data_IF_813284584484
#
_entry.id   IF_813284584484
#
_cell.length_a   1.000
_cell.length_b   1.000
_cell.length_c   1.000
_cell.angle_alpha   90.00
_cell.angle_beta   90.00
_cell.angle_gamma   90.00
#
_symmetry.space_group_name_H-M   'P 1'
#
loop_
_entity.id
_entity.type
_entity.pdbx_description
1 polymer ?
#
# COMPACT_ATOMS: atom_id res chain seq x y z
N UNK A 1 -29.30 -14.50 41.88
CA UNK A 1 -28.13 -14.60 40.59
C UNK A 1 -27.75 -13.41 41.04
N UNK A 2 -26.85 -12.89 41.56
CA UNK A 2 -25.64 -12.33 41.64
C UNK A 2 -25.11 -11.26 40.56
N UNK A 3 -25.26 -10.00 39.84
CA UNK A 3 -24.81 -9.57 38.91
C UNK A 3 -22.72 -9.36 39.29
N UNK A 4 -22.05 -8.98 38.69
CA UNK A 4 -20.81 -9.06 39.26
C UNK A 4 -20.64 -7.51 38.93
N UNK A 5 -19.99 -6.77 40.37
CA UNK A 5 -19.65 -5.50 40.09
C UNK A 5 -18.42 -4.83 39.42
N UNK A 6 -19.26 -3.78 38.40
CA UNK A 6 -18.17 -3.56 37.67
C UNK A 6 -16.72 -2.71 38.13
N UNK A 7 -15.76 -3.16 37.74
CA UNK A 7 -14.31 -2.41 38.19
C UNK A 7 -14.13 -1.24 37.83
N UNK A 8 -15.08 -0.25 36.98
CA UNK A 8 -14.36 0.52 36.66
C UNK A 8 -15.27 1.96 36.89
N UNK A 9 -14.63 3.21 36.86
CA UNK A 9 -15.40 4.22 37.50
C UNK A 9 -15.83 4.85 36.33
N UNK A 10 -17.41 4.84 36.19
CA UNK A 10 -18.15 5.38 35.49
C UNK A 10 -18.98 6.91 35.64
N UNK A 11 -18.38 7.88 34.87
CA UNK A 11 -19.25 9.23 35.32
C UNK A 11 -20.27 9.50 33.85
N UNK A 12 -21.34 9.81 34.14
CA UNK A 12 -22.38 9.76 33.31
C UNK A 12 -22.90 11.38 32.56
N UNK A 13 -22.89 11.92 31.52
CA UNK A 13 -23.16 13.64 31.50
C UNK A 13 -24.73 13.41 30.29
N UNK A 14 -25.20 14.37 30.05
CA UNK A 14 -26.44 14.36 29.92
C UNK A 14 -26.68 13.86 28.31
N UNK A 15 -25.68 13.48 27.87
CA UNK A 15 -25.55 12.89 26.47
C UNK A 15 -24.80 11.74 26.28
N UNK A 16 -23.71 11.47 26.94
CA UNK A 16 -22.72 10.88 26.86
C UNK A 16 -22.94 9.62 28.45
N UNK A 17 -21.67 8.36 28.78
CA UNK A 17 -21.40 8.02 29.74
C UNK A 17 -19.84 7.96 29.91
N UNK A 18 -18.81 8.89 30.33
CA UNK A 18 -16.89 8.08 30.36
C UNK A 18 -17.10 6.97 30.99
N UNK A 19 -16.51 5.82 30.53
CA UNK A 19 -16.04 4.61 31.32
C UNK A 19 -14.70 4.49 31.72
N UNK A 20 -14.06 5.12 32.77
CA UNK A 20 -12.80 5.25 33.27
C UNK A 20 -11.91 3.95 33.82
N UNK A 21 -11.21 2.96 33.63
CA UNK A 21 -10.47 2.00 33.93
C UNK A 21 -10.04 2.44 35.02
N UNK A 22 -10.00 1.29 35.94
CA UNK A 22 -9.27 1.91 37.43
C UNK A 22 -7.71 1.60 36.73
N UNK A 23 -7.24 0.92 36.28
CA UNK A 23 -5.91 0.51 35.62
C UNK A 23 -5.22 0.97 34.30
N UNK A 24 -4.69 1.69 33.80
CA UNK A 24 -3.71 1.87 32.66
C UNK A 24 -3.07 1.31 32.21
N UNK A 25 -2.76 1.16 31.04
CA UNK A 25 -1.92 -0.05 30.12
C UNK A 25 -0.14 0.78 31.29
N UNK A 26 -0.19 1.79 31.44
CA UNK A 26 0.83 2.12 31.76
C UNK A 26 0.96 1.12 33.43
N UNK A 27 0.05 1.01 34.23
CA UNK A 27 0.51 0.76 35.26
C UNK A 27 0.31 -1.15 35.07
N UNK A 28 -0.22 -1.40 34.11
CA UNK A 28 -0.37 -2.85 34.10
C UNK A 28 1.36 -3.09 33.29
N UNK A 29 1.92 -2.61 32.96
CA UNK A 29 3.58 -2.52 31.70
C UNK A 29 4.61 -2.29 33.00
N UNK A 30 4.15 -1.27 33.89
CA UNK A 30 4.99 -0.96 35.09
C UNK A 30 4.91 -2.31 36.03
N UNK A 31 3.94 -3.45 36.44
CA UNK A 31 3.94 -4.48 36.97
C UNK A 31 5.04 -5.56 36.33
N UNK A 32 4.95 -5.30 35.09
CA UNK A 32 5.44 -6.75 34.14
C UNK A 32 7.51 -6.71 33.99
N UNK A 33 7.78 -5.62 34.72
CA UNK A 33 8.72 -4.84 34.92
C UNK A 33 9.47 -4.90 35.79
N UNK A 34 8.68 -5.54 37.29
CA UNK A 34 9.28 -6.02 38.49
C UNK A 34 9.74 -7.46 38.71
N UNK A 35 9.39 -8.11 37.79
CA UNK A 35 9.35 -9.42 37.62
C UNK A 35 10.69 -9.61 37.07
N UNK A 36 12.05 -9.87 37.12
CA UNK A 36 13.42 -10.56 36.88
C UNK A 36 14.06 -9.27 35.55
N UNK A 37 14.72 -8.68 36.16
CA UNK A 37 15.42 -8.03 34.77
C UNK A 37 16.54 -8.58 34.32
N UNK A 38 16.27 -9.83 33.49
CA UNK A 38 17.44 -10.40 33.09
C UNK A 38 16.56 -10.11 31.39
N UNK A 39 17.16 -9.99 30.41
CA UNK A 39 16.86 -9.64 29.19
C UNK A 39 16.58 -11.62 28.62
N UNK A 40 15.89 -11.47 28.72
CA UNK A 40 16.05 -12.88 27.85
C UNK A 40 16.00 -12.69 26.18
N UNK A 41 17.23 -12.96 26.29
CA UNK A 41 18.38 -13.07 24.67
C UNK A 41 17.33 -14.40 24.04
N UNK A 42 16.68 -15.36 24.46
CA UNK A 42 16.54 -16.63 24.27
C UNK A 42 15.14 -16.61 24.05
N UNK A 43 14.27 -15.70 24.34
CA UNK A 43 12.71 -14.89 24.31
C UNK A 43 13.09 -14.30 22.74
N UNK A 44 14.47 -13.20 22.77
CA UNK A 44 14.59 -12.33 21.53
C UNK A 44 14.61 -13.41 20.67
N UNK A 45 15.32 -14.21 20.73
CA UNK A 45 15.74 -15.04 19.73
C UNK A 45 14.62 -16.09 19.05
N UNK A 46 14.04 -16.36 19.93
CA UNK A 46 12.56 -17.29 19.14
C UNK A 46 11.31 -16.56 19.05
N UNK A 47 11.40 -14.51 19.64
CA UNK A 47 10.99 -13.99 18.39
C UNK A 47 11.08 -13.61 16.98
N UNK A 48 12.45 -13.47 16.53
CA UNK A 48 13.29 -12.87 15.69
C UNK A 48 13.42 -14.48 15.13
N UNK A 49 13.30 -15.95 15.26
CA UNK A 49 13.08 -16.63 14.55
C UNK A 49 11.55 -16.96 14.05
N UNK A 50 11.29 -16.80 14.71
CA UNK A 50 9.66 -17.11 14.45
C UNK A 50 9.11 -15.49 13.13
N UNK A 51 9.38 -14.46 13.75
CA UNK A 51 9.23 -14.07 12.49
C UNK A 51 10.01 -13.47 11.37
N UNK A 52 11.29 -14.42 10.92
CA UNK A 52 11.98 -14.98 10.08
C UNK A 52 11.54 -16.01 9.18
N UNK A 53 10.52 -17.49 10.02
CA UNK A 53 10.07 -18.12 9.20
C UNK A 53 8.60 -17.68 8.62
N UNK A 54 7.90 -16.67 9.50
CA UNK A 54 7.19 -16.38 8.96
C UNK A 54 7.07 -15.22 7.62
N UNK A 55 8.61 -14.53 7.44
CA UNK A 55 8.72 -13.98 6.71
C UNK A 55 9.03 -14.96 4.97
N UNK A 56 9.54 -16.31 5.31
CA UNK A 56 9.60 -16.91 4.11
C UNK A 56 7.76 -17.90 3.42
N UNK A 57 6.84 -17.16 4.36
CA UNK A 57 5.62 -17.17 4.07
C UNK A 57 5.43 -15.92 3.17
N UNK A 58 5.94 -15.25 2.83
CA UNK A 58 5.69 -13.97 2.26
C UNK A 58 6.84 -14.05 0.96
N UNK A 59 7.91 -14.99 0.80
CA UNK A 59 8.03 -15.30 -0.45
C UNK A 59 7.41 -15.95 -1.50
N UNK A 60 7.18 -15.36 -2.49
CA UNK A 60 6.44 -15.48 -3.90
C UNK A 60 5.09 -14.74 -3.86
N UNK A 61 4.71 -13.76 -2.89
CA UNK A 61 3.53 -13.17 -2.80
C UNK A 61 3.23 -11.85 -4.01
N UNK A 62 4.76 -11.31 -3.61
CA UNK A 62 4.97 -10.33 -5.10
C UNK A 62 4.96 -10.97 -6.34
N UNK A 63 5.74 -12.29 -6.31
CA UNK A 63 5.43 -12.77 -7.73
C UNK A 63 3.71 -13.09 -8.18
N UNK A 64 3.09 -13.45 -7.48
CA UNK A 64 1.87 -13.96 -7.75
C UNK A 64 0.89 -12.52 -7.77
N UNK A 65 1.25 -11.52 -6.78
CA UNK A 65 0.83 -10.45 -7.47
C UNK A 65 1.28 -9.62 -9.18
N UNK A 66 2.11 -10.32 -9.36
CA UNK A 66 2.64 -9.33 -10.61
C UNK A 66 2.01 -10.07 -11.54
N UNK A 67 1.83 -11.76 -10.87
CA UNK A 67 0.78 -12.62 -12.14
C UNK A 67 -0.20 -12.34 -12.48
N UNK A 68 -0.81 -12.05 -11.69
CA UNK A 68 -2.29 -11.24 -11.42
C UNK A 68 -2.56 -9.78 -12.07
N UNK A 69 -1.31 -8.87 -11.96
CA UNK A 69 -1.45 -7.83 -12.45
C UNK A 69 -1.16 -8.12 -14.06
N UNK A 70 -0.18 -8.97 -14.93
CA UNK A 70 0.07 -9.31 -15.62
C UNK A 70 -1.27 -9.91 -16.67
N UNK A 71 -1.99 -10.87 -15.95
CA UNK A 71 -3.15 -11.60 -16.36
C UNK A 71 -4.03 -10.42 -16.53
N UNK A 72 -3.92 -9.31 -15.98
CA UNK A 72 -4.98 -8.14 -15.87
C UNK A 72 -4.46 -7.68 -16.76
N UNK A 73 -3.77 -7.41 -18.01
CA UNK A 73 -3.02 -6.69 -18.75
C UNK A 73 -3.13 -7.14 -19.55
N UNK A 74 -3.01 -8.89 -19.73
CA UNK A 74 -3.41 -9.49 -21.22
C UNK A 74 -4.25 -9.26 -21.34
N UNK A 75 -5.40 -9.52 -20.20
CA UNK A 75 -7.05 -9.67 -20.68
C UNK A 75 -7.57 -8.26 -21.42
N UNK A 76 -7.14 -6.93 -20.64
CA UNK A 76 -7.22 -5.47 -21.34
C UNK A 76 -6.60 -5.39 -22.31
N UNK A 77 -5.02 -6.02 -23.06
CA UNK A 77 -5.05 -5.86 -24.36
C UNK A 77 -5.73 -7.13 -25.29
N UNK A 78 -6.32 -8.38 -24.84
CA UNK A 78 -7.40 -9.06 -26.01
C UNK A 78 -8.57 -8.59 -26.20
N UNK A 79 -9.15 -7.49 -24.39
CA UNK A 79 -10.81 -7.48 -24.61
C UNK A 79 -10.74 -6.16 -24.73
N UNK A 80 -9.58 -5.59 -24.97
CA UNK A 80 -10.17 -3.80 -25.15
C UNK A 80 -10.34 -3.06 -24.18
N UNK A 81 -10.26 -1.61 -23.93
CA UNK A 81 -10.49 -0.46 -22.96
C UNK A 81 -11.59 -0.45 -22.50
N UNK A 82 -12.23 -1.21 -21.37
CA UNK A 82 -13.35 -1.02 -21.45
C UNK A 82 -13.33 -0.59 -19.75
N UNK A 83 -14.61 -0.40 -19.05
CA UNK A 83 -14.64 -0.17 -17.71
C UNK A 83 -14.38 -1.20 -16.96
N UNK A 84 -14.83 -2.49 -17.19
CA UNK A 84 -14.26 -3.42 -16.72
C UNK A 84 -13.35 -4.16 -16.59
N UNK A 85 -12.58 -3.87 -17.85
CA UNK A 85 -11.28 -4.72 -17.40
C UNK A 85 -9.96 -3.05 -17.17
N UNK A 86 -10.61 -1.98 -17.58
CA UNK A 86 -9.64 -1.27 -16.45
C UNK A 86 -9.91 -1.12 -15.25
N UNK A 87 -11.23 -1.32 -14.24
CA UNK A 87 -11.48 -1.94 -13.22
C UNK A 87 -10.54 -3.28 -12.39
N UNK A 88 -9.94 -4.18 -13.29
CA UNK A 88 -9.21 -5.36 -13.20
C UNK A 88 -7.71 -4.78 -13.07
N UNK A 89 -7.76 -3.86 -13.83
CA UNK A 89 -6.21 -3.81 -13.65
C UNK A 89 -5.87 -2.80 -13.06
N UNK A 90 -7.27 -1.85 -12.28
CA UNK A 90 -6.50 -0.76 -11.59
C UNK A 90 -6.61 -2.08 -10.13
N UNK A 91 -7.44 -2.72 -9.89
CA UNK A 91 -7.23 -3.83 -8.48
C UNK A 91 -6.55 -4.09 -8.47
N UNK A 92 -5.51 -5.38 -9.32
CA UNK A 92 -4.06 -5.71 -9.08
C UNK A 92 -3.25 -4.66 -8.75
N UNK A 93 -3.44 -3.48 -9.45
CA UNK A 93 -2.16 -2.57 -9.18
C UNK A 93 -2.36 -1.67 -7.80
N UNK A 94 -3.94 -1.69 -7.06
CA UNK A 94 -3.69 -0.99 -6.03
C UNK A 94 -3.66 -1.89 -4.89
N UNK A 95 -3.37 -3.44 -4.89
CA UNK A 95 -3.40 -4.23 -4.00
C UNK A 95 -1.61 -5.02 -4.22
N UNK A 96 -0.88 -4.54 -5.07
CA UNK A 96 0.69 -4.04 -4.89
C UNK A 96 1.20 -2.63 -4.65
N UNK A 97 0.35 -1.61 -4.79
CA UNK A 97 0.74 -0.19 -4.10
C UNK A 97 0.58 -0.70 -2.67
N UNK A 98 -0.48 -1.17 -2.21
CA UNK A 98 -0.99 -1.60 -0.56
C UNK A 98 0.12 -2.59 0.19
N UNK A 99 0.97 -3.27 -0.62
CA UNK A 99 1.19 -4.27 0.00
C UNK A 99 2.88 -4.69 -0.12
N UNK A 100 3.47 -4.02 -1.69
CA UNK A 100 4.62 -4.13 -1.64
C UNK A 100 5.54 -3.56 -0.77
N UNK A 101 5.68 -2.09 -0.54
CA UNK A 101 6.19 -1.69 0.61
C UNK A 101 6.43 -2.72 2.24
N UNK A 102 5.17 -3.25 2.35
CA UNK A 102 5.38 -4.49 3.35
C UNK A 102 6.64 -5.61 3.53
N UNK A 103 6.35 -5.63 1.96
CA UNK A 103 7.30 -6.75 1.42
C UNK A 103 8.87 -6.20 0.56
N UNK A 104 8.81 -5.16 1.16
CA UNK A 104 10.18 -4.85 1.12
C UNK A 104 10.46 -3.99 -0.13
N UNK A 105 9.20 -3.68 -1.12
CA UNK A 105 9.59 -3.41 -2.39
C UNK A 105 9.03 -2.17 -2.41
N UNK A 106 9.63 -0.85 -1.51
CA UNK A 106 8.65 0.08 -2.10
C UNK A 106 8.88 0.58 -3.28
N UNK A 107 9.88 0.97 -4.09
CA UNK A 107 9.99 0.84 -5.37
C UNK A 107 8.56 0.36 -6.35
N UNK A 108 8.47 -0.88 -6.08
CA UNK A 108 6.97 -1.42 -6.76
C UNK A 108 5.89 -0.70 -6.30
N UNK A 109 5.62 -0.61 -5.03
CA UNK A 109 4.77 0.48 -4.76
C UNK A 109 4.20 1.98 -5.11
N UNK A 110 5.21 2.91 -5.53
CA UNK A 110 5.14 3.60 -5.80
C UNK A 110 5.17 3.68 -7.42
N UNK A 111 5.88 2.53 -7.71
CA UNK A 111 5.26 2.77 -9.37
C UNK A 111 3.68 1.99 -9.77
N UNK A 112 3.06 1.19 -8.95
CA UNK A 112 1.97 1.09 -9.20
C UNK A 112 1.14 1.98 -8.76
N UNK A 113 1.28 3.07 -7.48
CA UNK A 113 0.72 3.93 -7.30
C UNK A 113 0.39 5.32 -8.34
N UNK A 114 1.56 4.98 -9.20
CA UNK A 114 1.70 6.37 -10.62
C UNK A 114 0.41 5.27 -11.32
N UNK A 115 1.23 3.69 -11.09
CA UNK A 115 -0.36 3.46 -12.22
C UNK A 115 -2.16 3.35 -12.10
N UNK A 116 -2.24 3.63 -10.88
CA UNK A 116 -3.09 3.79 -10.39
C UNK A 116 -4.00 4.89 -10.44
N UNK A 117 -2.88 5.84 -10.51
CA UNK A 117 -3.82 7.44 -10.73
C UNK A 117 -3.55 7.37 -11.89
N UNK A 118 -2.85 7.09 -13.05
CA UNK A 118 -3.20 6.81 -14.59
C UNK A 118 -4.75 6.48 -14.99
N UNK A 119 -4.75 5.32 -14.13
CA UNK A 119 -5.95 4.63 -14.13
C UNK A 119 -7.22 4.87 -14.04
N UNK A 120 -6.84 5.50 -12.70
CA UNK A 120 -8.42 6.02 -12.00
C UNK A 120 -8.79 7.68 -12.30
N UNK A 121 -7.88 8.75 -13.02
CA UNK A 121 -7.71 9.93 -13.14
C UNK A 121 -7.86 9.77 -14.56
N UNK A 122 -8.01 9.04 -15.42
CA UNK A 122 -7.96 8.84 -16.96
C UNK A 122 -9.78 8.98 -17.23
N UNK A 123 -10.42 10.12 -17.67
CA UNK A 123 -12.12 10.42 -18.08
C UNK A 123 -13.07 9.21 -18.28
N UNK A 124 -12.22 8.88 -19.56
CA UNK A 124 -12.82 7.51 -21.02
C UNK A 124 -11.50 6.14 -20.44
N UNK A 125 -12.22 5.11 -20.51
CA UNK A 125 -11.13 3.55 -20.11
C UNK A 125 -10.50 3.78 -22.29
N UNK A 126 -11.42 4.43 -23.01
CA UNK A 126 -10.70 4.05 -24.15
C UNK A 126 -9.48 5.33 -24.91
N UNK A 127 -9.27 6.40 -23.66
CA UNK A 127 -8.44 7.04 -23.81
C UNK A 127 -7.08 6.77 -23.25
N UNK A 128 -7.11 5.44 -22.84
CA UNK A 128 -5.99 5.59 -21.53
C UNK A 128 -4.62 4.80 -22.79
N UNK A 129 -3.48 5.34 -22.32
CA UNK A 129 -2.14 4.80 -23.43
C UNK A 129 -2.03 3.70 -22.85
N UNK A 130 -2.45 2.25 -23.66
CA UNK A 130 -1.70 0.77 -23.47
C UNK A 130 -0.38 0.77 -23.58
N UNK A 131 0.51 1.63 -24.06
CA UNK A 131 2.02 1.39 -24.07
C UNK A 131 2.41 2.02 -22.71
N UNK A 132 1.50 3.36 -22.44
CA UNK A 132 2.25 3.63 -20.95
C UNK A 132 1.75 2.41 -19.41
N UNK A 133 0.32 1.75 -19.85
CA UNK A 133 0.27 0.68 -18.78
C UNK A 133 1.53 -0.50 -19.10
N UNK A 134 1.41 -0.79 -20.29
CA UNK A 134 2.39 -1.79 -20.75
C UNK A 134 3.75 -1.67 -19.63
N UNK A 135 4.39 -0.28 -19.72
CA UNK A 135 6.19 -0.14 -19.00
C UNK A 135 5.60 0.35 -17.86
N UNK A 136 4.32 -0.17 -17.28
CA UNK A 136 4.16 0.56 -15.62
C UNK A 136 4.13 -1.34 -15.23
N UNK A 137 3.72 -1.98 -15.98
CA UNK A 137 3.91 -3.27 -15.28
C UNK A 137 4.83 -4.26 -15.58
N UNK A 138 5.20 -3.77 -16.69
CA UNK A 138 6.83 -3.97 -16.90
C UNK A 138 7.92 -3.88 -15.85
N UNK A 139 7.62 -2.59 -15.56
CA UNK A 139 8.65 -2.06 -14.38
C UNK A 139 8.61 -2.56 -12.88
N UNK A 140 7.03 -2.69 -12.69
CA UNK A 140 7.08 -3.53 -11.35
C UNK A 140 7.42 -5.00 -11.42
N UNK A 141 7.33 -5.69 -12.48
CA UNK A 141 7.82 -6.96 -12.70
C UNK A 141 9.22 -6.81 -12.68
N UNK A 142 9.98 -5.89 -13.44
CA UNK A 142 11.37 -5.93 -13.17
C UNK A 142 11.82 -5.65 -11.69
N UNK A 143 10.91 -4.90 -10.93
CA UNK A 143 11.62 -4.09 -9.70
C UNK A 143 11.71 -6.22 -8.78
N UNK A 144 10.50 -6.07 -8.96
CA UNK A 144 10.03 -7.74 -7.90
C UNK A 144 11.11 -8.96 -8.70
N UNK A 145 11.35 -9.01 -10.23
CA UNK A 145 12.17 -10.00 -10.71
C UNK A 145 13.97 -9.81 -10.24
N UNK A 146 14.18 -8.39 -10.20
CA UNK A 146 15.41 -8.35 -9.55
C UNK A 146 15.62 -8.41 -8.69
N UNK A 147 14.72 -8.71 -7.26
CA UNK A 147 14.78 -8.10 -6.42
C UNK A 147 15.22 -7.31 -5.46
N UNK A 148 14.94 -5.74 -6.23
CA UNK A 148 15.24 -4.35 -6.30
C UNK A 148 14.10 -4.15 -4.52
N UNK A 149 15.05 -4.38 -3.63
CA UNK A 149 14.86 -4.29 -2.31
C UNK A 149 15.26 -2.60 -1.97
N UNK A 150 14.29 -1.95 -0.91
CA UNK A 150 14.39 -0.66 -0.42
C UNK A 150 13.89 0.50 -1.70
N UNK A 151 14.31 1.37 -1.74
CA UNK A 151 13.93 2.59 -2.51
C UNK A 151 15.36 3.60 -3.08
N UNK A 152 16.43 2.87 -3.27
CA UNK A 152 17.26 3.44 -3.55
C UNK A 152 17.67 3.24 -4.65
N UNK A 153 17.81 1.98 -5.45
CA UNK A 153 17.92 1.62 -6.50
C UNK A 153 18.02 3.00 -7.46
N UNK A 154 19.28 3.41 -7.92
CA UNK A 154 19.28 4.44 -9.14
C UNK A 154 18.69 3.99 -10.27
N UNK A 155 18.93 2.84 -10.75
CA UNK A 155 17.94 2.65 -11.97
C UNK A 155 16.21 2.55 -12.12
N UNK A 156 15.73 2.03 -10.90
CA UNK A 156 14.77 1.55 -10.58
C UNK A 156 14.10 2.96 -10.41
N UNK A 157 15.27 3.83 -9.67
CA UNK A 157 14.06 5.63 -9.27
C UNK A 157 14.35 6.15 -10.56
N UNK A 158 14.98 6.42 -11.43
CA UNK A 158 15.18 6.69 -12.97
C UNK A 158 14.08 6.55 -13.98
N UNK A 159 14.07 5.32 -13.88
CA UNK A 159 12.20 4.60 -14.87
C UNK A 159 11.22 5.02 -13.66
N UNK A 160 11.18 5.10 -12.32
CA UNK A 160 9.66 5.63 -11.72
C UNK A 160 9.46 7.09 -11.78
N UNK A 161 10.33 8.29 -11.24
CA UNK A 161 10.04 9.95 -12.27
C UNK A 161 9.75 9.38 -13.39
N UNK A 162 10.30 9.11 -13.95
CA UNK A 162 10.22 8.84 -15.72
C UNK A 162 8.85 8.48 -16.11
N UNK A 163 8.41 7.30 -15.62
CA UNK A 163 6.64 7.32 -15.77
C UNK A 163 5.96 8.01 -15.08
N UNK A 164 6.06 8.52 -13.84
CA UNK A 164 5.53 9.66 -12.95
C UNK A 164 5.08 10.86 -13.88
N UNK A 165 6.22 11.39 -14.66
CA UNK A 165 6.31 12.29 -15.41
C UNK A 165 5.66 12.54 -16.29
N UNK A 166 5.51 11.05 -17.61
CA UNK A 166 4.40 11.05 -18.51
C UNK A 166 3.07 11.10 -18.14
N UNK A 167 2.85 10.08 -16.73
CA UNK A 167 1.67 10.19 -16.29
C UNK A 167 1.17 11.33 -16.41
N UNK A 168 1.75 12.12 -15.90
CA UNK A 168 1.30 13.76 -15.28
C UNK A 168 1.30 14.03 -16.65
N UNK A 169 2.52 14.40 -17.73
CA UNK A 169 2.01 15.35 -18.77
C UNK A 169 0.53 14.32 -19.44
N UNK A 170 0.36 12.94 -19.72
CA UNK A 170 -0.67 12.70 -19.79
C UNK A 170 -2.15 12.99 -19.16
N UNK A 171 -2.13 13.03 -18.21
CA UNK A 171 -3.31 13.36 -17.33
C UNK A 171 -3.42 15.05 -17.63
N UNK A 172 -2.40 15.90 -17.36
CA UNK A 172 -2.77 17.05 -17.70
C UNK A 172 -3.19 17.69 -19.01
N UNK A 173 -2.62 16.63 -20.15
CA UNK A 173 -3.65 17.11 -21.71
C UNK A 173 -4.90 16.27 -21.64
N UNK A 174 -5.75 14.99 -20.84
CA UNK A 174 -6.67 14.99 -20.96
C UNK A 174 -7.57 15.97 -20.07
N UNK A 175 -7.30 16.83 -18.94
CA UNK A 175 -7.55 17.99 -18.07
C UNK A 175 -7.66 18.84 -18.57
N UNK A 176 -7.01 19.41 -19.35
CA UNK A 176 -6.57 20.68 -19.89
C UNK A 176 -8.32 21.80 -19.83
N UNK A 177 -9.11 20.86 -20.28
CA UNK A 177 -10.20 21.96 -20.42
C UNK A 177 -10.94 21.30 -19.16
N UNK A 178 -10.47 21.22 -17.87
CA UNK A 178 -11.45 21.18 -16.23
C UNK A 178 -10.21 21.54 -15.47
N UNK A 179 -10.53 23.03 -14.99
CA UNK A 179 -9.53 23.86 -14.16
C UNK A 179 -9.86 23.38 -12.92
N UNK A 180 -10.97 22.72 -12.63
CA UNK A 180 -11.24 22.62 -11.14
C UNK A 180 -10.20 21.15 -11.02
N UNK A 181 -10.22 20.45 -11.79
CA UNK A 181 -9.18 19.46 -11.72
C UNK A 181 -7.71 19.63 -11.56
N UNK A 182 -7.60 20.45 -12.66
CA UNK A 182 -6.37 21.05 -12.28
C UNK A 182 -5.82 21.97 -11.23
N UNK A 183 -6.48 22.27 -10.44
CA UNK A 183 -6.27 23.09 -9.52
C UNK A 183 -6.07 22.00 -8.21
N UNK A 184 -6.99 21.03 -8.37
CA UNK A 184 -7.07 19.93 -6.97
C UNK A 184 -5.77 18.90 -7.69
N UNK A 185 -5.60 18.27 -8.63
CA UNK A 185 -5.00 17.14 -8.81
C UNK A 185 -3.74 17.21 -10.05
N UNK A 186 -3.69 18.57 -10.75
CA UNK A 186 -2.43 18.70 -11.30
C UNK A 186 -1.32 18.97 -10.77
N UNK A 187 -0.76 19.03 -9.54
CA UNK A 187 -0.05 19.13 -9.06
C UNK A 187 0.17 17.29 -8.67
N UNK A 188 2.23 17.00 -8.84
CA UNK A 188 2.02 15.26 -8.07
C UNK A 188 1.77 15.70 -6.75
N UNK A 189 1.41 14.60 -6.08
CA UNK A 189 1.13 14.49 -4.70
C UNK A 189 2.34 14.83 -4.22
N UNK A 190 2.35 15.68 -2.99
CA UNK A 190 3.35 16.14 -2.39
C UNK A 190 3.56 15.30 -0.99
N UNK A 191 2.67 14.47 -0.48
CA UNK A 191 2.77 13.89 -0.11
C UNK A 191 4.06 12.68 0.26
N UNK A 192 5.40 13.08 0.90
CA UNK A 192 6.43 12.44 1.66
C UNK A 192 5.96 11.30 1.95
N UNK A 193 6.49 9.91 1.25
CA UNK A 193 6.13 8.53 1.54
C UNK A 193 6.50 8.76 3.22
#
# INVERSE_FOLDING_TARGET
>A
MTKPKSDAKVTSFHDHEVIVPKKNLTTYAHKIADDDGSFDFEAIERAEAALSELSSEFDGWMASECDRLEAARRALSAGGLSKGSTQVLFRAAHDIKGQAATFGFPLAAQIADSLCRLVFHTPKPASLPTDLIDRHVAAIRAVVRENVRGDDDPTACEVLDRLRTMTESFLKDQHKDDPDWLAEYGTPSIVPE
#
